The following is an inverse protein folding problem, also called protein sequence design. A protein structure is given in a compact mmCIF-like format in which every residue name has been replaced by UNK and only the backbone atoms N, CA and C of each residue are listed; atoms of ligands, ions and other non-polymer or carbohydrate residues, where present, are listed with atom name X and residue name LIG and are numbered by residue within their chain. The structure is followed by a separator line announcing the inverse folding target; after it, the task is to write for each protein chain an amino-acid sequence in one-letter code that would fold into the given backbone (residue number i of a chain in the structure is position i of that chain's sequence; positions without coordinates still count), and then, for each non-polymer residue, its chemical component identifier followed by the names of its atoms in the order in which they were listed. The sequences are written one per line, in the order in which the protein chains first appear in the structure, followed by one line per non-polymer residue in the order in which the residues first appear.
data_IF_841300931382
#
_entry.id   IF_841300931382
#
_cell.length_a   1.000
_cell.length_b   1.000
_cell.length_c   1.000
_cell.angle_alpha   90.00
_cell.angle_beta   90.00
_cell.angle_gamma   90.00
#
_symmetry.space_group_name_H-M   'P 1'
#
loop_
_entity.id
_entity.type
_entity.pdbx_description
1 polymer ?
#
# COMPACT_ATOMS: atom_id res chain seq x y z
N UNK A 1 -59.06 -39.83 0.22
CA UNK A 1 -58.35 -38.19 -0.01
C UNK A 1 -58.84 -38.04 1.56
N UNK A 2 -57.64 -37.33 2.37
CA UNK A 2 -56.82 -36.36 1.93
C UNK A 2 -55.15 -36.79 2.26
N UNK A 3 -54.09 -36.96 1.14
CA UNK A 3 -52.39 -36.50 1.75
C UNK A 3 -52.19 -35.32 2.82
N UNK A 4 -52.15 -35.83 3.64
CA UNK A 4 -51.71 -34.51 4.51
C UNK A 4 -50.46 -33.90 3.86
N UNK A 5 -50.34 -32.27 3.27
CA UNK A 5 -49.12 -32.03 2.86
C UNK A 5 -48.26 -31.66 4.10
N UNK A 6 -47.40 -32.18 4.83
CA UNK A 6 -46.39 -31.25 5.79
C UNK A 6 -45.43 -29.94 5.29
N UNK A 7 -46.14 -28.82 5.73
CA UNK A 7 -45.53 -27.76 4.85
C UNK A 7 -44.12 -27.55 5.94
N UNK A 8 -42.95 -27.90 5.83
CA UNK A 8 -42.01 -27.64 6.90
C UNK A 8 -41.57 -26.15 6.44
N UNK A 9 -42.18 -25.00 7.62
CA UNK A 9 -42.01 -23.58 7.63
C UNK A 9 -40.31 -24.28 8.25
N UNK A 10 -39.39 -23.74 7.07
CA UNK A 10 -38.06 -23.17 7.04
C UNK A 10 -37.93 -21.86 8.11
N UNK A 11 -37.42 -21.39 9.09
CA UNK A 11 -37.17 -20.18 9.71
C UNK A 11 -36.18 -19.71 8.61
N UNK A 12 -36.34 -18.85 7.68
CA UNK A 12 -35.40 -17.56 7.39
C UNK A 12 -34.93 -16.70 8.30
N UNK A 13 -33.93 -17.99 9.05
CA UNK A 13 -33.34 -16.73 9.59
C UNK A 13 -31.94 -15.81 9.16
N UNK A 14 -33.17 -14.29 9.38
CA UNK A 14 -32.61 -13.38 8.86
C UNK A 14 -31.15 -12.98 9.45
N UNK A 15 -30.30 -13.98 8.48
CA UNK A 15 -28.89 -13.91 9.17
C UNK A 15 -28.23 -12.42 9.78
N UNK A 16 -28.40 -11.46 10.54
CA UNK A 16 -27.34 -10.56 11.04
C UNK A 16 -25.91 -10.39 10.80
N UNK A 17 -25.60 -11.13 9.76
CA UNK A 17 -24.73 -11.25 8.85
C UNK A 17 -24.29 -10.20 8.53
N UNK A 18 -22.55 -9.68 8.98
CA UNK A 18 -22.21 -8.73 8.60
C UNK A 18 -21.21 -8.69 7.32
N UNK A 19 -21.15 -7.94 6.53
CA UNK A 19 -20.25 -7.69 5.70
C UNK A 19 -19.14 -8.74 5.31
N UNK A 20 -18.83 -9.27 4.31
CA UNK A 20 -17.71 -10.50 4.40
C UNK A 20 -16.48 -9.49 3.69
N UNK A 21 -15.43 -10.13 3.92
CA UNK A 21 -14.10 -9.23 3.65
C UNK A 21 -14.37 -8.83 2.22
N UNK A 22 -14.55 -10.00 1.09
CA UNK A 22 -14.57 -9.91 -0.03
C UNK A 22 -14.91 -9.07 -0.83
N UNK A 23 -16.86 -8.95 0.37
CA UNK A 23 -17.55 -7.42 -0.34
C UNK A 23 -17.37 -6.06 0.02
N UNK A 24 -16.21 -6.45 1.17
CA UNK A 24 -15.86 -5.24 1.94
C UNK A 24 -15.04 -4.65 1.38
N UNK A 25 -13.84 -5.37 0.52
CA UNK A 25 -12.90 -4.88 -0.15
C UNK A 25 -13.04 -4.28 -1.15
N UNK A 26 -14.50 -5.52 -1.97
CA UNK A 26 -14.64 -4.37 -3.39
C UNK A 26 -14.95 -3.37 -3.14
N UNK A 27 -15.97 -2.99 -2.29
CA UNK A 27 -16.15 -1.70 -1.62
C UNK A 27 -15.35 -0.48 -1.25
N UNK A 28 -14.19 -1.02 -0.51
CA UNK A 28 -13.47 -0.13 0.10
C UNK A 28 -11.94 -0.05 -0.08
N UNK A 29 -12.08 -1.02 -1.18
CA UNK A 29 -10.04 -0.82 -2.29
C UNK A 29 -9.37 0.87 -2.31
N UNK A 30 -10.12 1.65 -2.97
CA UNK A 30 -9.73 2.98 -2.62
C UNK A 30 -9.76 3.50 -1.28
N UNK A 31 -9.52 3.53 -0.64
CA UNK A 31 -9.57 4.24 0.96
C UNK A 31 -9.07 3.37 2.18
N UNK A 32 -9.28 1.55 1.98
CA UNK A 32 -8.94 0.91 3.20
C UNK A 32 -7.33 0.08 2.69
N UNK A 33 -6.08 0.45 3.13
CA UNK A 33 -4.70 -0.28 2.76
C UNK A 33 -4.60 -1.55 1.74
N UNK A 34 -5.43 -2.61 3.19
CA UNK A 34 -5.03 -4.15 2.42
C UNK A 34 -5.61 -4.09 1.35
N UNK A 35 -6.89 -3.54 1.09
CA UNK A 35 -7.81 -4.22 0.38
C UNK A 35 -7.11 -3.07 -0.99
N UNK A 36 -6.53 -2.33 -0.22
CA UNK A 36 -5.67 -1.32 -1.76
C UNK A 36 -4.58 -1.98 -2.53
N UNK A 37 -3.13 -2.88 -1.61
CA UNK A 37 -2.71 -3.43 -1.82
C UNK A 37 -2.80 -4.73 -2.46
N UNK A 38 -4.08 -5.54 -1.85
CA UNK A 38 -4.50 -6.66 -2.65
C UNK A 38 -5.33 -6.21 -3.95
N UNK A 39 -6.03 -5.16 -4.29
CA UNK A 39 -6.63 -4.43 -5.41
C UNK A 39 -4.97 -4.43 -6.79
N UNK A 40 -4.25 -3.53 -6.48
CA UNK A 40 -3.41 -2.86 -6.89
C UNK A 40 -1.94 -3.36 -7.16
N UNK A 41 -1.93 -4.77 -6.51
CA UNK A 41 -0.65 -5.49 -6.12
C UNK A 41 -0.54 -6.85 -6.99
N UNK A 42 -1.96 -6.49 -7.62
CA UNK A 42 -2.31 -8.17 -8.12
C UNK A 42 -2.11 -8.24 -9.46
N UNK A 43 -1.69 -9.55 -9.97
CA UNK A 43 -0.85 -9.58 -11.91
C UNK A 43 -1.68 -8.72 -12.70
N UNK A 44 -2.84 -8.80 -12.36
CA UNK A 44 -3.96 -8.32 -13.38
C UNK A 44 -3.42 -6.67 -13.65
N UNK A 45 -3.36 -5.80 -12.22
CA UNK A 45 -2.98 -4.33 -12.04
C UNK A 45 -1.45 -4.47 -12.95
N UNK A 46 -0.88 -4.93 -11.97
CA UNK A 46 0.88 -5.16 -12.42
C UNK A 46 1.00 -5.34 -14.43
N UNK A 47 -0.12 -6.46 -14.89
CA UNK A 47 0.24 -6.46 -15.55
C UNK A 47 0.17 -5.33 -16.68
N UNK A 48 -0.27 -4.23 -16.52
CA UNK A 48 -0.97 -3.09 -17.25
C UNK A 48 0.37 -1.91 -17.61
N UNK A 49 1.34 -2.15 -16.60
CA UNK A 49 2.82 -1.58 -16.19
C UNK A 49 3.49 -2.06 -17.05
N UNK A 50 3.82 -2.99 -17.69
CA UNK A 50 4.57 -3.90 -18.18
C UNK A 50 5.47 -3.85 -19.04
N UNK A 51 5.30 -2.69 -19.78
CA UNK A 51 6.27 -1.58 -20.89
C UNK A 51 7.57 -0.99 -20.17
N UNK A 52 6.42 -0.23 -18.76
CA UNK A 52 7.06 0.72 -18.37
C UNK A 52 8.12 -0.23 -17.33
N UNK A 53 7.78 -0.56 -16.48
CA UNK A 53 8.70 -2.00 -15.64
C UNK A 53 9.98 -2.73 -16.24
N UNK A 54 9.78 -3.40 -18.15
CA UNK A 54 10.58 -3.95 -18.40
C UNK A 54 11.57 -2.73 -18.95
N UNK A 55 11.42 -1.59 -19.51
CA UNK A 55 12.31 -0.36 -19.80
C UNK A 55 13.05 -0.08 -18.63
N UNK A 56 12.82 -0.51 -17.54
CA UNK A 56 13.42 -0.03 -16.08
C UNK A 56 14.66 -0.74 -15.89
N UNK A 57 14.10 -1.75 -15.64
CA UNK A 57 14.49 -3.30 -15.50
C UNK A 57 16.24 -3.27 -15.78
N UNK A 58 17.26 -3.30 -14.56
CA UNK A 58 18.10 -3.44 -14.30
C UNK A 58 19.28 -4.82 -14.62
N UNK A 59 20.60 -4.66 -14.35
CA UNK A 59 21.25 -5.95 -14.21
C UNK A 59 20.93 -6.82 -13.08
N UNK A 60 20.18 -6.15 -11.90
CA UNK A 60 19.77 -6.31 -10.98
C UNK A 60 18.69 -5.80 -10.12
N UNK A 61 18.18 -6.63 -9.27
CA UNK A 61 16.96 -5.95 -8.33
C UNK A 61 17.84 -4.76 -7.62
N UNK A 62 19.10 -4.71 -7.41
CA UNK A 62 19.75 -2.99 -6.88
C UNK A 62 19.33 -2.28 -8.35
N UNK A 63 19.86 -1.98 -9.49
CA UNK A 63 19.93 -1.23 -10.18
C UNK A 63 18.63 -1.13 -10.52
N UNK A 64 17.92 -2.13 -10.61
CA UNK A 64 16.63 -1.83 -10.76
C UNK A 64 15.63 -0.59 -10.17
N UNK A 65 15.76 -1.04 -8.79
CA UNK A 65 15.37 0.09 -7.67
C UNK A 65 16.27 1.66 -7.90
N UNK A 66 17.20 1.88 -8.56
CA UNK A 66 17.59 3.39 -8.83
C UNK A 66 17.36 3.46 -9.79
N UNK A 67 17.00 2.50 -10.81
CA UNK A 67 16.50 3.25 -12.18
C UNK A 67 14.70 3.42 -11.80
N UNK A 68 14.32 2.88 -11.10
CA UNK A 68 12.85 2.99 -10.62
C UNK A 68 12.64 4.45 -10.54
N UNK A 69 13.31 4.95 -8.53
CA UNK A 69 13.53 5.58 -8.17
C UNK A 69 13.76 7.27 -8.99
N UNK A 70 14.74 6.74 -9.94
CA UNK A 70 15.49 8.19 -10.69
C UNK A 70 14.41 8.13 -11.34
N UNK A 71 13.12 7.06 -11.86
CA UNK A 71 12.28 7.80 -13.17
C UNK A 71 11.25 8.28 -12.67
N UNK A 72 10.46 7.66 -11.37
CA UNK A 72 9.33 8.12 -10.81
C UNK A 72 10.00 9.57 -10.16
N UNK A 73 10.95 9.80 -9.70
CA UNK A 73 11.54 10.94 -9.34
C UNK A 73 11.54 12.37 -10.37
N UNK A 74 11.98 12.08 -11.92
CA UNK A 74 11.71 12.77 -13.11
C UNK A 74 10.31 12.52 -13.62
N UNK A 75 9.64 12.05 -13.37
CA UNK A 75 7.80 11.99 -14.09
C UNK A 75 7.06 11.47 -13.21
N UNK A 76 7.18 11.66 -11.99
CA UNK A 76 5.78 11.87 -10.86
C UNK A 76 6.07 12.49 -10.12
N UNK A 77 4.68 13.71 -9.89
CA UNK A 77 4.83 14.74 -9.07
C UNK A 77 4.09 14.64 -7.98
N UNK A 78 4.49 14.70 -6.50
CA UNK A 78 3.72 14.73 -5.15
C UNK A 78 2.60 15.93 -6.01
N UNK A 79 1.42 15.09 -5.19
CA UNK A 79 0.28 15.81 -5.34
C UNK A 79 0.07 16.71 -4.08
N UNK A 80 0.25 17.99 -3.84
CA UNK A 80 0.05 18.47 -2.64
C UNK A 80 -1.28 18.59 -2.06
N UNK A 81 -2.26 19.07 -3.32
CA UNK A 81 -3.57 19.25 -2.97
C UNK A 81 -4.55 18.24 -2.79
N UNK A 82 -3.95 16.93 -3.09
CA UNK A 82 -4.51 15.64 -2.62
C UNK A 82 -3.43 15.09 -0.98
N UNK A 83 -2.74 15.80 -0.70
CA UNK A 83 -2.32 15.39 0.21
C UNK A 83 -2.59 16.11 1.60
N UNK A 84 -3.27 17.18 1.51
CA UNK A 84 -3.90 18.42 2.29
C UNK A 84 -5.05 17.68 2.67
N UNK A 85 -6.05 16.77 1.74
CA UNK A 85 -7.11 15.97 2.07
C UNK A 85 -7.10 15.60 3.16
N UNK A 86 -8.28 15.57 4.33
CA UNK A 86 -8.25 14.83 5.31
C UNK A 86 -8.52 12.81 4.95
N UNK A 87 -7.80 12.23 5.71
CA UNK A 87 -8.03 10.93 5.55
C UNK A 87 -9.37 10.19 5.82
N UNK A 88 -9.61 9.63 4.52
CA UNK A 88 -10.65 8.92 4.03
C UNK A 88 -11.78 8.09 5.61
N UNK A 89 -12.78 8.08 6.01
CA UNK A 89 -13.12 7.36 7.42
C UNK A 89 -14.09 6.39 7.00
N UNK A 90 -13.84 5.28 7.04
CA UNK A 90 -14.86 3.99 6.80
C UNK A 90 -15.84 4.09 7.78
N UNK A 91 -17.13 3.62 7.65
CA UNK A 91 -18.36 3.21 8.68
C UNK A 91 -19.18 1.83 7.93
N UNK A 92 -18.91 1.35 8.52
CA UNK A 92 -19.69 -0.24 7.93
C UNK A 92 -21.63 -0.20 8.62
N UNK A 93 -22.32 -0.27 7.74
CA UNK A 93 -23.56 -0.09 8.65
C UNK A 93 -24.55 -1.35 7.92
N UNK A 94 -24.58 -2.25 8.64
CA UNK A 94 -24.92 -4.02 7.78
C UNK A 94 -24.00 -4.47 6.75
N UNK A 95 -24.34 -4.16 5.42
CA UNK A 95 -23.65 -4.81 4.60
C UNK A 95 -23.20 -3.67 3.72
N UNK A 96 -23.38 -2.11 3.86
CA UNK A 96 -23.26 -1.04 3.67
C UNK A 96 -21.98 -0.08 3.94
N UNK A 97 -21.03 0.11 3.28
CA UNK A 97 -19.75 0.51 3.28
C UNK A 97 -19.48 1.95 2.96
N UNK A 98 -19.75 3.13 3.86
CA UNK A 98 -20.45 4.34 3.99
C UNK A 98 -18.64 5.07 4.10
N UNK A 99 -18.36 6.18 2.98
CA UNK A 99 -17.27 6.55 2.89
C UNK A 99 -16.98 8.07 3.49
N UNK A 100 -16.68 8.90 4.19
CA UNK A 100 -16.57 10.22 4.49
C UNK A 100 -15.33 10.45 4.10
N UNK A 101 -15.25 11.78 3.18
CA UNK A 101 -13.78 12.61 2.50
C UNK A 101 -13.62 11.60 1.64
N UNK A 102 -14.23 10.89 0.24
CA UNK A 102 -13.81 9.82 -0.51
C UNK A 102 -12.93 10.53 -1.39
N UNK A 103 -12.39 11.70 -1.25
CA UNK A 103 -11.41 12.58 -2.69
C UNK A 103 -9.90 12.21 -2.57
N UNK A 104 -9.65 11.48 -1.10
CA UNK A 104 -7.96 10.84 -1.10
C UNK A 104 -7.96 9.50 -1.25
N UNK A 105 -8.33 9.05 -2.43
CA UNK A 105 -8.66 7.76 -3.02
C UNK A 105 -7.05 7.33 -2.80
N UNK A 106 -6.15 5.53 -2.78
CA UNK A 106 -5.71 4.93 -3.61
C UNK A 106 -5.75 4.92 -5.08
N UNK A 107 -4.40 5.35 -5.95
CA UNK A 107 -4.52 5.08 -7.14
C UNK A 107 -3.68 3.49 -8.00
N UNK A 108 -4.60 3.14 -8.92
CA UNK A 108 -4.13 2.02 -9.18
C UNK A 108 -2.57 2.00 -10.20
N UNK A 109 -1.49 1.66 -10.02
CA UNK A 109 -0.14 1.64 -10.93
C UNK A 109 -0.11 2.68 -12.34
N UNK A 110 -1.62 1.89 -13.05
CA UNK A 110 -1.80 2.77 -14.17
C UNK A 110 -2.60 3.97 -14.04
N UNK A 111 -2.97 4.07 -13.42
CA UNK A 111 -3.50 5.59 -12.84
C UNK A 111 -2.48 6.62 -12.39
N UNK A 112 -1.75 6.21 -11.77
CA UNK A 112 -0.25 6.84 -11.10
C UNK A 112 0.38 7.70 -12.37
N UNK A 113 0.80 6.23 -13.43
CA UNK A 113 1.68 7.20 -14.54
C UNK A 113 0.58 7.55 -15.37
N UNK A 114 -0.89 7.77 -15.82
CA UNK A 114 -1.41 8.49 -16.53
C UNK A 114 -1.59 10.00 -15.89
N UNK A 115 -1.50 10.19 -14.38
CA UNK A 115 -2.01 11.29 -14.24
C UNK A 115 -0.51 11.78 -14.28
N UNK A 116 0.64 11.00 -13.80
CA UNK A 116 1.50 11.61 -13.74
C UNK A 116 2.13 12.77 -12.34
N UNK A 117 0.83 11.80 -11.18
CA UNK A 117 0.80 12.68 -10.30
C UNK A 117 0.34 12.04 -8.84
N UNK A 118 0.49 11.58 -7.89
CA UNK A 118 0.30 11.18 -6.47
C UNK A 118 0.68 11.12 -5.01
N UNK A 119 0.34 10.65 -4.11
CA UNK A 119 0.95 10.89 -2.75
C UNK A 119 1.55 9.46 -2.38
N UNK A 120 2.23 9.85 -1.49
CA UNK A 120 3.14 9.06 -0.63
C UNK A 120 2.69 7.14 -0.94
N UNK A 121 1.20 7.07 -0.91
CA UNK A 121 0.63 5.57 -0.94
C UNK A 121 0.59 5.36 -2.65
N UNK A 122 0.40 6.43 -2.94
CA UNK A 122 0.19 6.19 -4.77
C UNK A 122 2.08 5.17 -5.38
N UNK A 123 3.13 6.30 -4.81
CA UNK A 123 4.12 6.74 -5.74
C UNK A 123 4.59 4.68 -5.04
N UNK A 124 4.37 4.40 -3.34
CA UNK A 124 4.91 3.23 -3.19
C UNK A 124 4.32 1.85 -3.40
N UNK A 125 2.97 2.33 -4.09
CA UNK A 125 2.15 1.45 -5.00
C UNK A 125 2.85 0.86 -6.04
N UNK A 126 2.71 2.14 -7.09
CA UNK A 126 3.48 2.26 -8.35
C UNK A 126 5.02 1.79 -8.40
N UNK A 127 5.49 1.83 -7.57
CA UNK A 127 7.33 1.62 -7.09
C UNK A 127 7.00 -0.21 -6.71
N UNK A 128 6.47 -0.40 -5.65
CA UNK A 128 6.30 -2.06 -5.78
C UNK A 128 5.99 -2.51 -7.15
N UNK A 129 4.61 -2.21 -7.51
CA UNK A 129 4.22 -2.51 -8.64
C UNK A 129 5.33 -3.03 -9.85
N UNK A 130 5.97 -1.97 -9.78
CA UNK A 130 7.33 -1.99 -10.80
C UNK A 130 8.19 -2.93 -10.95
N UNK A 131 8.69 -3.35 -9.23
CA UNK A 131 9.84 -3.96 -8.69
C UNK A 131 9.59 -5.55 -8.84
N UNK A 132 7.92 -5.73 -8.07
CA UNK A 132 7.18 -7.16 -8.51
C UNK A 132 7.45 -7.08 -10.08
N UNK A 133 7.01 -7.08 -10.89
CA UNK A 133 6.92 -6.77 -12.51
C UNK A 133 8.16 -7.24 -12.85
N UNK A 134 9.70 -6.82 -12.50
CA UNK A 134 10.78 -7.29 -12.47
C UNK A 134 11.44 -8.72 -12.00
N UNK A 135 10.34 -9.29 -11.01
CA UNK A 135 10.92 -10.37 -10.33
C UNK A 135 11.47 -10.24 -9.00
N UNK A 136 11.79 -8.89 -8.56
CA UNK A 136 12.47 -8.13 -7.48
C UNK A 136 11.51 -8.64 -6.17
N UNK A 137 12.34 -9.05 -4.91
CA UNK A 137 11.31 -8.59 -3.82
C UNK A 137 11.23 -7.80 -3.28
N UNK A 138 9.66 -7.30 -3.00
CA UNK A 138 9.12 -6.30 -2.90
C UNK A 138 8.12 -6.23 -1.95
N UNK A 139 8.29 -4.93 -1.19
CA UNK A 139 7.54 -5.25 0.14
C UNK A 139 6.85 -3.49 0.09
N UNK A 140 5.71 -2.50 1.10
CA UNK A 140 5.38 -1.95 1.29
C UNK A 140 5.46 -1.54 3.19
N UNK A 141 6.26 -0.36 2.90
CA UNK A 141 6.16 -0.10 4.49
C UNK A 141 5.31 1.45 4.69
N UNK A 142 4.75 0.96 5.94
CA UNK A 142 3.92 2.03 6.80
C UNK A 142 4.23 2.55 8.28
N UNK A 143 4.53 3.70 7.73
CA UNK A 143 5.36 4.44 8.70
C UNK A 143 4.27 5.03 9.61
N UNK A 144 4.26 4.44 10.95
CA UNK A 144 3.49 5.14 12.06
C UNK A 144 4.73 6.00 13.10
N UNK A 145 4.13 7.31 13.36
CA UNK A 145 4.74 7.94 13.83
C UNK A 145 4.12 8.61 15.40
N UNK A 146 4.69 8.56 16.77
CA UNK A 146 4.68 9.14 18.01
C UNK A 146 4.05 10.55 18.22
N UNK A 147 4.51 11.33 17.16
CA UNK A 147 4.22 13.21 17.07
C UNK A 147 3.47 13.40 15.95
N UNK A 148 3.01 12.46 15.47
CA UNK A 148 2.27 13.22 13.72
C UNK A 148 0.95 12.20 13.36
N UNK A 149 0.09 12.60 13.58
CA UNK A 149 -1.30 12.21 12.78
C UNK A 149 -1.08 12.20 11.62
N UNK A 150 -0.31 12.15 10.69
CA UNK A 150 0.14 11.90 9.31
C UNK A 150 0.82 10.78 9.12
N UNK A 151 0.55 10.00 9.08
CA UNK A 151 1.60 8.31 8.77
C UNK A 151 2.04 8.55 7.24
N UNK A 152 3.12 7.93 6.65
CA UNK A 152 3.39 7.72 6.05
C UNK A 152 3.85 5.99 5.07
N UNK A 153 3.57 6.18 3.72
CA UNK A 153 4.07 5.18 2.95
C UNK A 153 4.95 5.08 1.92
N UNK A 154 6.09 3.79 2.00
CA UNK A 154 7.11 4.00 1.20
C UNK A 154 6.99 2.32 0.54
N UNK A 155 7.59 2.56 -0.53
CA UNK A 155 8.19 0.98 -1.22
C UNK A 155 9.61 0.39 -0.69
N UNK A 156 9.41 -1.11 -0.17
CA UNK A 156 10.66 -1.91 0.18
C UNK A 156 11.50 -2.08 -0.85
N UNK A 157 12.36 -2.91 -1.41
CA UNK A 157 13.51 -3.80 -2.02
C UNK A 157 14.22 -4.69 -0.96
N UNK A 158 14.19 -5.61 -0.97
CA UNK A 158 14.64 -6.38 -0.27
C UNK A 158 16.24 -7.14 -1.18
N UNK A 159 17.52 -6.53 -0.63
CA UNK A 159 18.38 -7.01 -1.49
C UNK A 159 19.19 -8.26 -0.50
N UNK A 160 20.22 -7.79 0.03
CA UNK A 160 21.03 -7.92 1.34
C UNK A 160 20.12 -7.91 2.68
N UNK A 161 19.79 -6.80 2.45
CA UNK A 161 18.59 -6.24 3.82
C UNK A 161 17.64 -5.68 2.79
N UNK A 162 16.70 -4.82 3.65
CA UNK A 162 15.66 -3.76 3.25
C UNK A 162 16.23 -2.51 3.31
N UNK A 163 16.18 -1.97 1.74
CA UNK A 163 16.17 -0.79 1.27
C UNK A 163 15.13 0.22 1.09
N UNK A 164 15.04 1.31 1.21
CA UNK A 164 13.77 2.14 1.31
C UNK A 164 13.59 2.81 0.32
N UNK A 165 12.63 2.91 -0.40
CA UNK A 165 12.50 3.84 -1.79
C UNK A 165 10.98 4.74 -1.71
N UNK A 166 11.97 5.86 -1.06
CA UNK A 166 10.84 6.76 -0.28
C UNK A 166 11.23 7.97 -1.46
N UNK A 167 10.75 8.05 -2.96
CA UNK A 167 10.40 9.11 -3.92
C UNK A 167 11.33 9.55 -4.61
N UNK A 168 12.57 9.65 -3.84
CA UNK A 168 13.53 10.17 -4.01
C UNK A 168 14.95 9.30 -3.94
N UNK A 169 16.07 9.67 -4.92
CA UNK A 169 17.40 8.98 -4.39
C UNK A 169 17.99 9.60 -3.53
N UNK A 170 19.08 7.90 -2.94
CA UNK A 170 18.78 7.05 -2.98
C UNK A 170 18.01 6.25 -1.96
N UNK A 171 18.12 5.12 -2.88
CA UNK A 171 17.16 3.88 -1.63
C UNK A 171 18.49 4.14 -0.55
N UNK A 172 17.72 4.11 0.74
CA UNK A 172 18.62 4.24 1.96
C UNK A 172 17.61 2.78 2.93
N UNK A 173 18.84 2.39 3.97
CA UNK A 173 19.20 1.27 4.57
C UNK A 173 17.64 1.76 6.09
N UNK A 174 16.83 0.82 6.64
CA UNK A 174 16.18 1.57 7.46
C UNK A 174 16.85 2.28 8.65
N UNK A 175 18.17 2.29 9.36
CA UNK A 175 18.82 3.07 10.29
C UNK A 175 18.37 4.24 9.66
N UNK A 176 19.44 4.16 8.55
CA UNK A 176 19.34 5.98 8.16
C UNK A 176 17.49 6.49 7.79
N UNK A 177 17.05 5.82 7.24
CA UNK A 177 15.19 6.07 7.14
C UNK A 177 15.12 6.74 8.48
N UNK A 178 15.25 6.12 9.83
CA UNK A 178 14.70 6.36 11.10
C UNK A 178 15.54 7.83 11.40
N UNK A 179 16.69 7.89 10.82
CA UNK A 179 17.59 8.68 11.47
C UNK A 179 17.11 10.16 10.68
N UNK A 180 16.51 9.95 9.08
CA UNK A 180 15.88 10.54 8.77
C UNK A 180 14.92 11.31 9.00
N UNK A 181 14.08 10.88 9.19
CA UNK A 181 12.51 10.96 10.05
C UNK A 181 12.59 11.90 11.64
N UNK A 182 13.95 11.90 12.28
CA UNK A 182 14.05 11.85 13.57
C UNK A 182 15.21 13.70 13.19
N UNK A 183 15.39 13.74 12.20
CA UNK A 183 16.07 15.37 11.83
C UNK A 183 14.91 15.71 11.08
N UNK A 184 13.82 15.42 10.66
CA UNK A 184 12.79 15.85 10.15
C UNK A 184 11.73 16.47 11.50
N UNK A 185 12.12 16.15 11.99
CA UNK A 185 11.19 15.95 13.79
C UNK A 185 10.19 15.49 13.83
N UNK A 186 10.25 13.91 13.44
CA UNK A 186 9.37 12.80 13.48
C UNK A 186 10.22 11.75 13.67
N UNK A 187 9.13 11.40 14.75
CA UNK A 187 9.89 10.25 15.73
C UNK A 187 9.32 8.94 15.29
N UNK A 188 9.64 8.04 14.51
CA UNK A 188 9.03 6.72 14.03
C UNK A 188 8.55 5.91 15.21
N UNK A 189 7.30 5.74 15.69
CA UNK A 189 6.47 4.41 16.63
C UNK A 189 6.77 3.44 16.00
N UNK A 190 6.45 3.09 14.81
CA UNK A 190 6.42 1.39 14.02
C UNK A 190 6.55 1.22 12.48
N UNK A 191 7.58 0.78 11.87
CA UNK A 191 7.30 0.18 10.68
C UNK A 191 6.79 -1.03 10.27
N UNK A 192 5.71 -0.88 9.95
CA UNK A 192 4.87 -2.52 9.25
C UNK A 192 5.10 -3.01 8.24
N UNK A 193 5.63 -3.51 8.28
CA UNK A 193 6.14 -4.33 6.63
C UNK A 193 4.80 -5.14 5.63
N UNK A 194 4.24 -4.74 4.51
CA UNK A 194 3.34 -5.80 4.24
C UNK A 194 3.75 -6.47 2.80
N UNK A 195 3.44 -7.87 2.84
CA UNK A 195 3.70 -8.44 1.60
C UNK A 195 2.34 -8.48 0.90
N UNK A 196 2.36 -7.61 -0.15
CA UNK A 196 0.38 -7.11 -0.61
C UNK A 196 -0.47 -7.03 0.44
N UNK A 197 -0.78 -7.41 0.53
CA UNK A 197 -2.59 -7.01 1.18
C UNK A 197 -1.88 -7.68 3.30
N UNK A 198 -0.89 -8.54 2.89
CA UNK A 198 -0.33 -9.22 4.47
C UNK A 198 0.58 -8.72 4.76
N UNK A 199 0.43 -8.26 6.09
CA UNK A 199 1.19 -7.61 7.03
C UNK A 199 2.33 -8.96 7.43
N UNK A 200 3.37 -8.58 7.08
CA UNK A 200 4.15 -9.93 7.50
C UNK A 200 5.18 -8.88 8.44
N UNK A 201 5.68 -8.25 9.27
CA UNK A 201 6.77 -7.65 10.12
C UNK A 201 5.76 -6.43 10.64
N UNK A 202 6.27 -6.29 11.79
CA UNK A 202 6.61 -4.74 12.93
C UNK A 202 7.72 -4.35 13.47
N UNK A 203 8.19 -4.05 12.94
CA UNK A 203 9.08 -3.10 13.53
C UNK A 203 9.49 -1.86 14.56
N UNK A 204 9.73 -1.83 15.97
CA UNK A 204 10.25 -0.61 16.36
C UNK A 204 11.35 0.27 16.14
N UNK A 205 11.70 1.47 16.34
CA UNK A 205 12.72 2.17 16.33
C UNK A 205 14.17 1.02 16.39
N UNK A 206 14.34 0.74 17.77
CA UNK A 206 15.33 0.08 18.29
C UNK A 206 15.68 -1.33 16.55
N UNK A 207 14.37 -2.08 16.84
CA UNK A 207 14.74 -2.92 15.45
C UNK A 207 15.08 -2.27 14.09
N UNK A 208 14.69 -0.98 13.64
CA UNK A 208 15.13 -0.63 12.38
C UNK A 208 16.46 0.11 12.88
N UNK A 209 16.93 0.57 13.76
CA UNK A 209 18.63 1.09 14.39
C UNK A 209 19.90 0.02 14.50
N UNK A 210 19.18 -1.44 14.53
CA UNK A 210 19.86 -2.78 14.43
C UNK A 210 20.18 -2.99 13.38
N UNK A 211 19.69 -2.35 12.39
CA UNK A 211 19.93 -2.72 10.71
C UNK A 211 21.31 -1.89 10.11
N UNK A 212 21.79 -1.17 11.18
CA UNK A 212 22.87 -0.52 10.45
C UNK A 212 23.85 -0.84 9.88
N UNK A 213 24.97 -0.51 9.31
CA UNK A 213 26.28 -1.01 9.04
C UNK A 213 27.51 -0.99 10.37
N UNK A 214 27.37 -2.61 10.40
CA UNK A 214 28.91 -2.63 11.13
C UNK A 214 29.88 -2.34 10.43
#
# INVERSE_FOLDING_TARGET
MKKMLILALIPILASCLGISKEDYCEKAWRFDLECALNYTLSEKEIAKISNLAEKLNGRDCAKTAWNILEWTEENIRYNDSKASLPAPKITIKGREVIVDNPWRVYQTPEETLMLRSGICGDYAILITALLLKNNCKAYIAYVNFKNSEIDHLASLVLLDRFYVLDQKLPPIDLASYYRKWLRDGKEVESLEIYERDRRIMNLTAEDMLSQDYE
#
